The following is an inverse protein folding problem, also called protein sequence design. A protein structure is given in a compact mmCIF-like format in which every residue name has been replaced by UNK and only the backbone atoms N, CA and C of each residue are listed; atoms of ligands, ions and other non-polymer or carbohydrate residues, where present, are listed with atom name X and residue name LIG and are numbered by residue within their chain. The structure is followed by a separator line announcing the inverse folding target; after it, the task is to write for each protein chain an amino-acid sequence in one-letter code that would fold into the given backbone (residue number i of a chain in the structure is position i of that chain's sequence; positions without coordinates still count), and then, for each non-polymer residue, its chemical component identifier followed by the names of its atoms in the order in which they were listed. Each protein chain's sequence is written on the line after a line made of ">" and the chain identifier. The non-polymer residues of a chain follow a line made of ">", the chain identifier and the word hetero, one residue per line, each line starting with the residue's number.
data_IF_524585371569
#
_entry.id   IF_524585371569
#
_cell.length_a   1.000
_cell.length_b   1.000
_cell.length_c   1.000
_cell.angle_alpha   90.00
_cell.angle_beta   90.00
_cell.angle_gamma   90.00
#
_symmetry.space_group_name_H-M   'P 1'
#
loop_
_entity.id
_entity.type
_entity.pdbx_description
1 polymer ?
#
# COMPACT_ATOMS: atom_id res chain seq x y z
N UNK A 1 -0.98 47.27 7.86
CA UNK A 1 -1.69 47.23 6.80
C UNK A 1 -0.84 45.77 5.71
N UNK A 2 0.48 46.12 5.00
CA UNK A 2 1.13 45.17 4.18
C UNK A 2 0.71 43.71 4.94
N UNK A 3 1.04 43.25 5.77
CA UNK A 3 1.22 41.93 6.46
C UNK A 3 -0.24 41.33 6.79
N UNK A 4 -1.24 42.20 6.87
CA UNK A 4 -2.61 42.02 6.78
C UNK A 4 -3.26 41.10 5.59
N UNK A 5 -2.50 42.47 4.48
CA UNK A 5 -3.41 42.20 3.38
C UNK A 5 -3.05 40.58 2.87
N UNK A 6 -1.34 40.19 3.22
CA UNK A 6 -0.75 39.51 2.38
C UNK A 6 -1.78 37.75 3.53
N UNK A 7 -2.22 38.35 4.79
CA UNK A 7 -3.05 36.94 5.16
C UNK A 7 -4.08 36.72 4.63
N UNK A 8 -5.04 38.11 4.27
CA UNK A 8 -6.24 37.86 3.52
C UNK A 8 -5.99 37.47 2.11
N UNK A 9 -5.21 37.84 1.64
CA UNK A 9 -4.33 36.79 -0.06
C UNK A 9 -4.51 35.42 0.22
N UNK A 10 -3.49 34.96 1.24
CA UNK A 10 -3.39 33.62 1.48
C UNK A 10 -4.45 32.82 1.45
N UNK A 11 -5.05 33.29 2.67
CA UNK A 11 -6.42 32.37 3.29
C UNK A 11 -7.22 32.31 2.25
N UNK A 12 -7.32 33.75 1.18
CA UNK A 12 -8.24 33.41 -0.22
C UNK A 12 -7.90 32.29 -1.18
N UNK A 13 -6.49 32.45 -1.47
CA UNK A 13 -5.51 31.55 -2.52
C UNK A 13 -5.94 30.02 -1.71
N UNK A 14 -5.63 30.03 -0.34
CA UNK A 14 -5.98 28.73 -0.58
C UNK A 14 -7.21 27.98 0.06
N UNK A 15 -8.43 28.79 0.09
CA UNK A 15 -9.66 28.58 0.11
C UNK A 15 -9.97 28.32 -1.66
N UNK A 16 -9.89 29.15 -2.57
CA UNK A 16 -9.52 28.56 -4.09
C UNK A 16 -8.86 27.47 -4.30
N UNK A 17 -7.75 27.06 -3.71
CA UNK A 17 -7.07 25.60 -4.08
C UNK A 17 -7.58 24.16 -3.29
N UNK A 18 -7.98 24.79 -2.46
CA UNK A 18 -8.58 23.85 -1.29
C UNK A 18 -10.05 23.10 -1.10
N UNK A 19 -10.63 24.66 -1.08
CA UNK A 19 -12.50 24.53 -0.99
C UNK A 19 -12.43 24.99 0.87
N UNK A 20 -11.29 24.98 1.52
CA UNK A 20 -11.47 25.25 2.71
C UNK A 20 -10.64 25.81 3.53
N UNK A 21 -10.97 26.94 4.57
CA UNK A 21 -10.32 27.47 4.89
C UNK A 21 -9.00 26.87 5.46
N UNK A 22 -7.83 27.87 5.66
CA UNK A 22 -6.72 27.58 6.23
C UNK A 22 -6.76 27.49 7.73
N UNK A 23 -6.27 26.21 7.78
CA UNK A 23 -6.02 25.60 9.25
C UNK A 23 -4.66 24.65 8.95
N UNK A 24 -3.88 24.80 10.12
CA UNK A 24 -2.49 23.67 9.84
C UNK A 24 -2.86 22.50 9.60
N UNK A 25 -3.94 21.84 10.34
CA UNK A 25 -4.57 20.29 10.38
C UNK A 25 -4.89 20.21 8.80
N UNK A 26 -5.79 20.98 8.07
CA UNK A 26 -5.64 21.18 6.84
C UNK A 26 -4.81 20.51 5.81
N UNK A 27 -4.16 21.57 6.34
CA UNK A 27 -2.23 21.87 5.46
C UNK A 27 -1.81 20.32 5.63
N UNK A 28 -1.56 19.89 6.74
CA UNK A 28 -1.18 18.95 7.22
C UNK A 28 -1.63 17.39 6.28
N UNK A 29 -3.30 17.19 7.04
CA UNK A 29 -4.03 16.22 5.96
C UNK A 29 -3.64 16.22 4.15
N UNK A 30 -3.45 17.94 4.04
CA UNK A 30 -3.10 17.56 2.47
C UNK A 30 -1.93 17.32 2.27
N UNK A 31 -1.24 17.34 2.93
CA UNK A 31 0.38 17.08 2.24
C UNK A 31 0.79 15.42 3.26
N UNK A 32 -0.03 15.25 3.76
CA UNK A 32 -0.14 13.95 4.11
C UNK A 32 -0.54 12.79 3.41
N UNK A 33 -2.00 13.12 3.17
CA UNK A 33 -2.43 12.40 1.66
C UNK A 33 -1.94 12.42 0.35
N UNK A 34 -1.74 13.68 -0.22
CA UNK A 34 -0.70 13.71 -1.24
C UNK A 34 0.24 13.28 -1.42
N UNK A 35 0.87 13.72 -0.32
CA UNK A 35 2.56 13.18 -0.40
C UNK A 35 2.85 12.25 -0.02
N UNK A 36 2.53 11.44 1.01
CA UNK A 36 2.61 10.22 1.56
C UNK A 36 2.43 8.99 0.54
N UNK A 37 1.61 9.32 -0.46
CA UNK A 37 1.08 8.62 -1.59
C UNK A 37 1.76 8.49 -2.57
N UNK A 38 2.43 9.45 -3.30
CA UNK A 38 3.53 9.59 -3.94
C UNK A 38 5.24 9.45 -3.54
N UNK A 39 5.37 9.43 -2.08
CA UNK A 39 6.38 8.76 -1.60
C UNK A 39 6.65 7.30 -1.51
N UNK A 40 5.38 6.90 -1.90
CA UNK A 40 6.07 5.40 -1.94
C UNK A 40 6.81 4.57 -2.78
N UNK A 41 7.71 5.34 -3.49
CA UNK A 41 8.60 5.04 -4.43
C UNK A 41 9.84 5.42 -3.75
N UNK A 42 9.97 6.60 -2.53
CA UNK A 42 11.44 7.14 -1.88
C UNK A 42 11.08 6.91 -0.78
N UNK A 43 9.82 6.99 -0.41
CA UNK A 43 9.95 6.15 1.50
C UNK A 43 10.59 4.79 1.84
N UNK A 44 10.69 3.89 0.99
CA UNK A 44 11.62 3.13 0.87
C UNK A 44 13.35 3.15 1.78
N UNK A 45 13.99 4.10 1.11
CA UNK A 45 15.31 4.23 1.66
C UNK A 45 15.52 4.68 3.45
N UNK A 46 14.31 5.12 4.09
CA UNK A 46 14.29 5.41 5.19
C UNK A 46 14.19 4.24 6.59
N UNK A 47 12.83 3.29 6.15
CA UNK A 47 12.01 2.38 7.23
C UNK A 47 12.48 0.97 6.43
N UNK A 48 12.48 0.99 5.41
CA UNK A 48 12.94 -1.06 4.76
C UNK A 48 14.37 -1.10 4.11
N UNK A 49 14.58 -2.83 5.45
CA UNK A 49 15.93 -3.42 4.84
C UNK A 49 15.57 -4.69 4.14
N UNK A 50 16.73 -5.33 3.87
CA UNK A 50 16.44 -6.53 3.27
C UNK A 50 16.06 -8.00 4.00
N UNK A 51 15.03 -8.73 3.50
CA UNK A 51 15.10 -9.77 4.63
C UNK A 51 14.92 -11.01 3.65
N UNK A 52 15.91 -12.02 3.74
CA UNK A 52 16.25 -12.87 3.14
C UNK A 52 15.19 -14.11 2.24
N UNK A 53 14.04 -14.01 3.58
CA UNK A 53 12.85 -14.77 2.28
C UNK A 53 12.11 -14.03 1.83
N UNK A 54 11.97 -12.49 2.45
CA UNK A 54 10.68 -12.22 1.58
C UNK A 54 10.74 -11.15 0.94
N UNK A 55 12.36 -10.81 0.57
CA UNK A 55 12.67 -9.48 -0.07
C UNK A 55 13.10 -8.37 0.83
N UNK A 56 11.87 -7.77 1.53
CA UNK A 56 12.23 -6.77 2.55
C UNK A 56 11.10 -6.63 3.74
N UNK A 57 11.68 -6.03 5.08
CA UNK A 57 10.95 -5.77 5.63
C UNK A 57 10.90 -4.31 6.59
N UNK A 58 10.42 -3.73 7.33
CA UNK A 58 10.23 -2.58 7.73
C UNK A 58 11.91 -2.17 9.18
N UNK A 59 12.99 -2.05 8.65
CA UNK A 59 13.71 -0.95 10.11
C UNK A 59 13.09 -0.33 10.79
N UNK A 60 12.90 -0.57 12.24
CA UNK A 60 12.39 0.49 12.65
C UNK A 60 13.51 1.17 14.16
N UNK A 61 14.23 0.69 14.11
CA UNK A 61 15.22 1.25 14.83
C UNK A 61 15.09 0.77 16.41
N UNK A 62 15.88 1.48 17.53
CA UNK A 62 15.37 1.50 18.35
C UNK A 62 14.30 2.28 19.11
N UNK A 63 13.95 2.80 18.76
CA UNK A 63 12.93 3.93 19.05
C UNK A 63 11.13 3.27 19.08
N UNK A 64 11.33 2.17 18.45
CA UNK A 64 9.72 2.01 18.17
C UNK A 64 9.05 0.55 18.50
N UNK A 65 9.73 0.05 19.84
CA UNK A 65 9.73 -1.07 20.55
C UNK A 65 8.02 -1.86 20.87
N UNK A 66 7.37 -1.22 20.76
CA UNK A 66 6.05 -1.40 21.02
C UNK A 66 5.15 -1.84 19.65
N UNK A 67 5.72 -1.54 18.22
CA UNK A 67 4.91 -1.72 17.36
C UNK A 67 5.30 -2.74 16.16
N UNK A 68 6.36 -3.45 16.59
CA UNK A 68 7.22 -4.22 16.11
C UNK A 68 7.74 -5.92 16.42
N UNK A 69 7.56 -6.80 15.33
CA UNK A 69 7.49 -7.84 15.35
C UNK A 69 8.13 -8.38 14.19
N UNK A 70 9.81 -8.56 13.77
CA UNK A 70 10.21 -9.11 12.72
C UNK A 70 10.33 -8.54 11.39
N UNK A 71 10.31 -7.01 11.30
CA UNK A 71 10.34 -6.19 10.18
C UNK A 71 8.76 -6.15 10.32
N UNK A 72 7.60 -6.50 10.72
CA UNK A 72 6.23 -6.51 10.11
C UNK A 72 5.20 -5.17 11.45
N UNK A 73 4.58 -4.46 10.60
CA UNK A 73 3.88 -3.37 11.75
C UNK A 73 2.52 -4.14 12.41
N UNK A 74 3.30 -5.12 13.15
CA UNK A 74 2.45 -5.37 14.29
C UNK A 74 2.53 -5.52 15.65
N UNK A 75 1.82 -5.18 16.40
CA UNK A 75 2.00 -5.34 18.07
C UNK A 75 2.28 -6.68 18.47
N UNK A 76 1.64 -7.73 17.98
CA UNK A 76 1.60 -9.09 18.25
C UNK A 76 3.23 -9.43 17.72
N UNK A 77 3.66 -11.05 18.34
CA UNK A 77 4.65 -11.52 17.52
C UNK A 77 3.90 -12.07 16.41
N UNK A 78 4.51 -12.17 15.44
CA UNK A 78 4.38 -13.39 14.17
C UNK A 78 4.48 -14.70 14.36
N UNK A 79 5.20 -15.33 15.35
CA UNK A 79 5.37 -16.28 15.80
C UNK A 79 4.37 -16.87 17.05
N UNK A 80 3.20 -16.41 17.20
CA UNK A 80 2.38 -16.93 18.37
C UNK A 80 1.83 -18.03 18.38
N UNK A 81 1.43 -18.24 19.53
CA UNK A 81 0.61 -20.23 19.63
C UNK A 81 -0.58 -19.97 20.17
N UNK A 82 -1.38 -20.96 19.60
CA UNK A 82 -2.58 -20.65 20.31
C UNK A 82 -2.45 -20.50 21.38
N UNK A 83 -4.17 -20.08 22.13
CA UNK A 83 -4.43 -19.78 23.18
C UNK A 83 -5.75 -19.94 23.54
N UNK A 84 -5.81 -20.42 24.43
CA UNK A 84 -7.69 -20.65 24.89
C UNK A 84 -8.48 -19.94 25.11
N UNK A 85 -9.69 -19.53 24.28
CA UNK A 85 -10.83 -18.13 24.47
C UNK A 85 -9.69 -17.07 23.88
N UNK A 86 -8.75 -16.99 22.89
CA UNK A 86 -8.37 -16.13 21.79
C UNK A 86 -7.86 -16.76 20.65
N UNK A 87 -8.38 -15.94 19.72
CA UNK A 87 -8.03 -15.89 18.39
C UNK A 87 -6.57 -15.42 17.81
N UNK A 88 -5.78 -16.06 16.86
CA UNK A 88 -4.71 -15.83 16.28
C UNK A 88 -4.92 -15.46 14.72
N UNK A 89 -5.71 -14.11 14.75
CA UNK A 89 -5.88 -13.82 12.93
C UNK A 89 -4.88 -12.66 12.39
N UNK A 90 -4.72 -13.48 11.11
CA UNK A 90 -3.14 -12.90 10.20
C UNK A 90 -4.04 -11.94 9.66
N UNK A 91 -3.46 -11.19 9.28
CA UNK A 91 -4.13 -10.02 7.90
C UNK A 91 -2.55 -10.37 6.45
N UNK A 92 -2.91 -10.38 5.50
CA UNK A 92 -2.16 -10.68 4.74
C UNK A 92 -1.97 -9.33 3.74
N UNK A 93 -1.18 -8.83 2.59
CA UNK A 93 -1.67 -8.10 1.66
C UNK A 93 -0.39 -7.11 1.40
N UNK A 94 -0.69 -6.03 0.61
CA UNK A 94 0.34 -4.53 0.87
C UNK A 94 -0.40 -3.65 1.27
N UNK A 95 -0.31 -2.13 1.44
CA UNK A 95 -0.64 -0.69 2.10
C UNK A 95 -2.29 -0.59 1.97
N UNK A 96 -3.46 -1.51 1.18
CA UNK A 96 -4.54 -1.04 1.66
C UNK A 96 -4.42 -2.50 3.08
N UNK A 97 -4.13 -3.35 3.36
CA UNK A 97 -4.46 -4.64 3.81
C UNK A 97 -3.45 -3.55 5.16
N UNK A 98 -3.00 -3.06 5.53
CA UNK A 98 -1.68 -2.77 6.47
C UNK A 98 -2.57 -2.07 6.84
N UNK A 99 -3.43 -0.89 6.16
CA UNK A 99 -4.44 0.37 6.48
C UNK A 99 -5.55 -0.25 7.34
N UNK A 100 -6.14 -1.29 6.85
CA UNK A 100 -6.98 -1.48 7.16
C UNK A 100 -7.51 -2.76 8.44
N UNK A 101 -5.99 -2.63 9.17
CA UNK A 101 -6.27 -3.83 9.75
C UNK A 101 -6.42 -3.16 11.28
N UNK A 102 -6.04 -1.74 11.72
CA UNK A 102 -6.90 -1.20 12.55
C UNK A 102 -8.75 -1.12 12.74
N UNK A 103 -9.23 -0.82 11.60
CA UNK A 103 -10.40 -1.23 11.08
C UNK A 103 -11.24 -2.58 11.44
N UNK A 104 -10.17 -3.61 10.74
CA UNK A 104 -10.77 -5.09 11.15
C UNK A 104 -10.75 -5.14 12.90
N UNK A 105 -9.49 -5.18 13.48
CA UNK A 105 -9.35 -5.33 14.84
C UNK A 105 -10.94 -4.47 15.45
N UNK A 106 -11.61 -3.33 15.25
CA UNK A 106 -12.71 -2.54 15.63
C UNK A 106 -13.88 -3.16 15.14
N UNK A 107 -13.76 -3.74 13.54
CA UNK A 107 -15.22 -4.73 13.19
C UNK A 107 -15.34 -5.69 14.23
N UNK A 108 -13.93 -6.88 14.40
CA UNK A 108 -14.19 -7.92 14.81
C UNK A 108 -15.16 -7.65 16.27
N UNK A 109 -14.43 -6.53 17.27
CA UNK A 109 -15.05 -6.55 18.36
C UNK A 109 -16.43 -6.38 18.13
N UNK A 110 -17.05 -5.32 17.69
CA UNK A 110 -18.65 -5.58 16.92
C UNK A 110 -19.16 -6.61 16.48
N UNK A 111 -18.43 -7.72 16.10
CA UNK A 111 -19.29 -8.33 15.27
C UNK A 111 -18.90 -9.58 15.66
N UNK A 112 -17.91 -10.27 16.59
CA UNK A 112 -17.60 -11.29 17.52
C UNK A 112 -17.89 -11.28 18.88
N UNK A 113 -17.70 -12.47 19.80
CA UNK A 113 -17.41 -12.39 21.13
C UNK A 113 -16.13 -12.75 21.17
N UNK A 114 -15.76 -13.64 20.70
CA UNK A 114 -14.30 -13.80 20.86
C UNK A 114 -13.80 -12.77 20.77
N UNK A 115 -12.51 -12.45 21.23
CA UNK A 115 -11.37 -11.58 21.58
C UNK A 115 -10.07 -12.69 20.27
N UNK A 116 -9.50 -11.41 19.49
CA UNK A 116 -8.39 -11.72 19.12
C UNK A 116 -7.15 -11.24 19.30
N UNK A 117 -6.22 -11.76 18.85
CA UNK A 117 -4.62 -11.36 18.78
C UNK A 117 -4.65 -11.16 17.13
N UNK A 118 -4.62 -9.91 16.24
CA UNK A 118 -4.38 -9.28 14.74
C UNK A 118 -2.67 -9.13 14.75
N UNK A 119 -2.91 -9.75 13.88
CA UNK A 119 -1.05 -10.37 13.26
C UNK A 119 -0.73 -9.66 11.92
N UNK A 120 -0.38 -8.09 11.65
CA UNK A 120 -0.22 -8.25 10.43
C UNK A 120 0.88 -7.87 9.68
N UNK A 121 1.03 -8.91 8.73
CA UNK A 121 1.73 -9.72 8.01
C UNK A 121 2.04 -8.61 6.56
N UNK A 122 0.76 -7.80 6.46
CA UNK A 122 0.66 -6.62 5.60
C UNK A 122 2.07 -5.83 5.26
N UNK A 123 2.65 -5.12 4.23
CA UNK A 123 3.23 -4.54 4.10
C UNK A 123 3.32 -3.92 2.86
N UNK A 124 3.51 -2.67 2.85
CA UNK A 124 3.46 -1.66 1.42
C UNK A 124 4.00 -1.79 0.11
N UNK A 125 3.24 -2.09 -0.85
CA UNK A 125 3.59 -2.78 -2.40
C UNK A 125 4.38 -4.40 -2.03
N UNK A 126 3.94 -4.78 -1.17
CA UNK A 126 3.90 -6.38 -0.35
C UNK A 126 3.13 -6.68 -2.20
N UNK A 127 3.55 -7.66 -3.26
CA UNK A 127 2.81 -8.30 -3.94
C UNK A 127 3.13 -10.24 -3.79
N UNK A 128 2.11 -11.05 -4.40
CA UNK A 128 2.39 -12.51 -4.56
C UNK A 128 3.91 -12.71 -5.86
N UNK A 129 4.52 -13.16 -4.83
CA UNK A 129 4.52 -14.90 -3.73
C UNK A 129 4.85 -14.02 -2.40
N UNK A 130 4.87 -12.74 -2.54
CA UNK A 130 5.41 -12.18 -0.50
C UNK A 130 4.71 -12.56 0.24
N UNK A 131 3.60 -12.41 -0.10
CA UNK A 131 2.25 -12.60 0.80
C UNK A 131 2.27 -14.27 1.51
N UNK A 132 2.31 -15.70 0.80
CA UNK A 132 2.79 -16.43 0.81
C UNK A 132 3.98 -16.80 1.17
N UNK A 133 4.93 -16.04 0.66
CA UNK A 133 6.48 -16.52 1.32
C UNK A 133 6.39 -16.05 2.79
N UNK A 134 6.01 -14.94 3.44
CA UNK A 134 5.84 -14.84 4.78
C UNK A 134 4.75 -15.02 5.67
N UNK A 135 3.91 -15.97 5.36
CA UNK A 135 2.95 -16.88 5.99
C UNK A 135 3.65 -18.17 6.21
N UNK A 136 3.87 -18.79 4.84
CA UNK A 136 5.41 -20.08 5.26
C UNK A 136 6.02 -19.83 5.70
N UNK A 137 6.95 -18.40 6.21
CA UNK A 137 7.83 -18.51 6.41
C UNK A 137 7.78 -18.45 8.37
N UNK A 138 7.06 -17.65 8.54
CA UNK A 138 6.36 -17.49 10.28
C UNK A 138 5.59 -18.85 10.48
N UNK A 139 4.67 -19.89 9.75
CA UNK A 139 4.40 -21.22 9.76
C UNK A 139 5.75 -21.82 9.75
N UNK A 140 6.78 -21.85 8.93
CA UNK A 140 7.80 -22.61 9.54
C UNK A 140 8.74 -22.86 10.16
N UNK A 141 8.57 -21.70 11.84
CA UNK A 141 9.13 -20.97 12.54
C UNK A 141 8.07 -21.47 13.58
N UNK A 142 7.06 -22.27 13.45
CA UNK A 142 6.10 -22.78 14.42
C UNK A 142 5.01 -21.71 14.87
N UNK A 143 4.69 -20.39 14.20
CA UNK A 143 3.79 -19.93 14.34
C UNK A 143 2.09 -20.94 14.10
N UNK A 144 1.34 -20.36 15.12
CA UNK A 144 0.39 -21.08 14.73
C UNK A 144 -1.10 -20.34 14.74
N UNK A 145 -2.16 -20.17 13.72
CA UNK A 145 -3.01 -19.27 13.74
C UNK A 145 -4.60 -19.83 13.33
N UNK A 146 -5.70 -18.95 13.54
CA UNK A 146 -6.64 -19.43 13.53
C UNK A 146 -7.55 -19.23 12.21
N UNK A 147 -7.25 -18.01 11.64
CA UNK A 147 -7.82 -17.37 10.59
C UNK A 147 -6.53 -16.07 9.82
N UNK A 148 -7.06 -16.56 8.76
CA UNK A 148 -5.96 -15.46 7.69
C UNK A 148 -6.72 -14.87 6.94
N UNK A 149 -6.39 -13.63 6.67
CA UNK A 149 -7.24 -12.67 6.29
C UNK A 149 -6.00 -11.69 4.73
N UNK A 150 -6.53 -12.26 3.60
CA UNK A 150 -5.70 -11.92 2.36
C UNK A 150 -6.27 -10.59 2.02
N UNK A 151 -6.41 -9.55 1.43
CA UNK A 151 -6.60 -8.28 1.09
C UNK A 151 -5.52 -7.57 0.04
N UNK A 152 -5.74 -8.14 -1.30
CA UNK A 152 -4.83 -7.48 -2.13
C UNK A 152 -5.63 -7.38 -3.86
N UNK A 153 -4.84 -6.93 -4.66
CA UNK A 153 -5.22 -7.17 -6.12
C UNK A 153 -4.76 -6.08 -6.54
N UNK A 154 -4.46 -4.86 -6.28
CA UNK A 154 -3.91 -3.66 -7.28
C UNK A 154 -2.24 -4.07 -7.23
N UNK A 155 -1.49 -4.71 -6.10
CA UNK A 155 -0.15 -4.47 -5.77
C UNK A 155 0.30 -5.75 -7.04
N UNK A 156 -0.33 -6.87 -7.24
CA UNK A 156 -0.96 -8.10 -8.00
C UNK A 156 -0.97 -7.19 -9.56
N UNK A 157 -1.39 -6.48 -9.76
CA UNK A 157 -1.53 -5.88 -11.21
C UNK A 157 -0.57 -5.22 -11.93
N UNK A 158 -0.51 -4.17 -11.14
CA UNK A 158 0.06 -2.67 -10.94
C UNK A 158 1.70 -3.03 -10.90
N UNK A 159 2.19 -3.34 -9.58
CA UNK A 159 3.49 -3.03 -10.24
C UNK A 159 4.41 -4.10 -10.68
N UNK A 160 3.62 -5.31 -10.86
CA UNK A 160 4.47 -6.33 -11.48
C UNK A 160 5.07 -5.60 -12.85
N UNK A 161 3.93 -5.09 -13.83
CA UNK A 161 4.22 -4.24 -14.98
C UNK A 161 4.83 -3.10 -14.82
N UNK A 162 4.56 -2.00 -14.05
CA UNK A 162 4.90 -0.86 -14.16
C UNK A 162 6.07 -0.61 -13.10
N UNK A 163 6.53 -1.73 -12.01
CA UNK A 163 7.56 -0.91 -11.41
C UNK A 163 8.98 -2.22 -11.74
N UNK A 164 8.35 -3.46 -12.04
CA UNK A 164 9.53 -4.51 -12.30
C UNK A 164 9.54 -4.17 -14.04
N UNK A 165 8.50 -5.49 -14.76
CA UNK A 165 8.56 -5.39 -16.19
C UNK A 165 9.45 -4.38 -16.67
N UNK A 166 8.72 -3.48 -16.99
CA UNK A 166 9.43 -2.00 -17.71
C UNK A 166 10.52 -1.81 -17.27
N UNK A 167 11.00 -1.80 -16.59
CA UNK A 167 12.59 -1.47 -15.94
C UNK A 167 13.58 -2.97 -15.95
N UNK A 168 12.94 -3.84 -16.72
CA UNK A 168 13.33 -5.06 -17.35
C UNK A 168 14.15 -5.93 -15.76
N UNK A 169 13.13 -5.51 -15.01
CA UNK A 169 13.10 -6.72 -13.92
C UNK A 169 11.87 -7.84 -13.71
N UNK A 170 12.75 -9.12 -13.30
CA UNK A 170 11.71 -9.90 -12.63
C UNK A 170 10.25 -9.36 -12.78
N UNK A 171 8.90 -9.47 -13.17
CA UNK A 171 7.50 -8.98 -12.49
C UNK A 171 7.32 -9.85 -11.39
N UNK A 172 7.66 -10.49 -11.19
CA UNK A 172 7.69 -11.16 -9.93
C UNK A 172 8.58 -11.15 -8.30
N UNK A 173 9.93 -10.12 -9.10
CA UNK A 173 10.87 -9.85 -7.72
C UNK A 173 9.90 -8.83 -6.97
N UNK A 174 10.30 -8.46 -5.51
CA UNK A 174 10.09 -7.39 -4.88
C UNK A 174 9.79 -5.95 -5.69
N UNK A 175 8.84 -5.23 -5.19
CA UNK A 175 8.85 -3.85 -5.13
C UNK A 175 10.31 -3.01 -5.61
N UNK A 176 10.46 -2.32 -6.57
CA UNK A 176 11.91 -1.62 -6.38
C UNK A 176 13.30 -2.51 -5.90
N UNK A 177 13.37 -3.45 -6.57
CA UNK A 177 14.16 -4.56 -5.96
C UNK A 177 15.74 -4.16 -6.31
N UNK A 178 16.09 -3.64 -7.54
CA UNK A 178 17.14 -3.10 -7.54
C UNK A 178 17.84 -1.97 -6.76
N UNK A 179 16.70 -1.28 -6.49
CA UNK A 179 17.15 -0.15 -5.43
C UNK A 179 17.15 -0.64 -4.14
N UNK A 180 16.88 -1.64 -4.00
CA UNK A 180 17.23 -2.22 -2.39
C UNK A 180 18.69 -3.32 -2.38
N UNK A 181 18.90 -3.89 -3.52
CA UNK A 181 19.91 -4.53 -3.57
C UNK A 181 21.49 -4.00 -3.99
N UNK A 182 21.23 -2.86 -4.89
CA UNK A 182 22.41 -1.92 -5.76
C UNK A 182 23.65 -2.10 -4.36
N UNK A 183 24.28 -2.52 -4.46
CA UNK A 183 25.46 -2.96 -3.17
C UNK A 183 26.91 -2.10 -3.57
N UNK A 184 26.89 -1.40 -5.23
CA UNK A 184 27.93 -0.65 -5.81
C UNK A 184 26.77 0.50 -6.98
N UNK A 185 26.20 1.36 -6.62
CA UNK A 185 25.83 2.29 -7.12
C UNK A 185 26.80 3.65 -7.92
N UNK A 186 26.60 3.41 -9.09
CA UNK A 186 27.48 3.83 -9.75
C UNK A 186 27.76 5.59 -9.56
N UNK A 187 28.39 6.49 -9.46
CA UNK A 187 28.57 7.87 -9.23
C UNK A 187 27.17 8.90 -9.18
N UNK A 188 26.52 8.36 -10.48
CA UNK A 188 25.22 8.96 -10.77
C UNK A 188 24.26 8.65 -10.14
N UNK A 189 24.08 7.35 -9.99
CA UNK A 189 23.03 6.61 -9.11
C UNK A 189 23.43 7.16 -7.61
N UNK A 190 24.59 7.50 -7.04
CA UNK A 190 24.63 7.79 -5.74
C UNK A 190 23.82 9.06 -5.63
N UNK A 191 24.66 10.14 -6.51
CA UNK A 191 24.21 11.66 -6.44
C UNK A 191 22.69 11.66 -6.13
N UNK A 192 21.85 10.52 -7.70
CA UNK A 192 20.46 10.98 -7.87
C UNK A 192 19.56 9.91 -6.58
N UNK A 193 20.25 8.90 -5.91
CA UNK A 193 19.52 8.57 -4.48
C UNK A 193 20.26 9.24 -3.48
N UNK A 194 21.58 9.98 -2.95
CA UNK A 194 21.34 10.98 -1.99
C UNK A 194 20.45 11.85 -2.36
N UNK A 195 20.39 12.37 -3.10
CA UNK A 195 19.63 14.15 -3.63
C UNK A 195 17.64 13.36 -3.50
N UNK A 196 17.39 12.45 -3.89
CA UNK A 196 15.85 11.74 -3.19
C UNK A 196 16.19 11.84 -1.81
N UNK A 197 16.58 11.16 -1.31
CA UNK A 197 17.13 10.97 0.66
C UNK A 197 17.45 12.60 1.33
N UNK A 198 17.54 13.64 0.46
CA UNK A 198 17.59 14.54 0.93
C UNK A 198 17.17 15.71 0.87
N UNK A 199 15.97 15.16 -0.28
CA UNK A 199 14.91 16.20 0.21
C UNK A 199 13.70 15.57 0.59
N UNK A 200 13.64 13.93 1.04
CA UNK A 200 12.92 13.13 1.74
C UNK A 200 12.84 13.55 3.18
N UNK A 201 14.57 14.04 3.67
CA UNK A 201 14.68 14.03 5.10
C UNK A 201 14.52 15.84 5.47
N UNK A 202 14.33 16.80 4.36
CA UNK A 202 14.12 17.64 4.30
C UNK A 202 12.40 18.25 4.00
N UNK A 203 11.66 16.91 3.94
CA UNK A 203 10.21 17.45 3.71
C UNK A 203 9.71 16.82 4.90
N UNK A 204 10.11 16.33 5.84
CA UNK A 204 10.21 15.32 6.96
C UNK A 204 10.50 16.63 8.40
N UNK A 205 11.70 17.33 7.85
CA UNK A 205 12.01 18.71 8.71
C UNK A 205 10.95 19.43 8.71
N UNK A 206 10.53 19.89 7.26
CA UNK A 206 9.69 20.89 7.22
C UNK A 206 8.02 20.47 8.26
N UNK A 207 7.97 19.08 7.89
CA UNK A 207 6.43 19.16 8.61
C UNK A 207 6.48 19.28 10.15
N UNK A 208 7.94 19.25 10.65
CA UNK A 208 7.91 19.31 12.02
C UNK A 208 8.29 20.81 12.21
N UNK A 209 8.63 21.75 11.51
CA UNK A 209 8.79 22.78 12.05
C UNK A 209 7.31 23.55 11.54
N UNK A 210 6.26 22.98 10.77
CA UNK A 210 5.24 23.65 10.19
C UNK A 210 4.47 23.50 11.68
N UNK A 211 4.54 21.99 12.37
CA UNK A 211 3.80 21.91 13.70
C UNK A 211 4.39 22.48 14.87
N UNK A 212 5.70 22.70 14.99
CA UNK A 212 6.30 23.12 16.15
C UNK A 212 6.13 24.95 15.64
N UNK A 213 6.12 25.58 14.84
CA UNK A 213 5.90 26.86 14.49
C UNK A 213 4.87 27.51 15.29
N UNK A 214 5.50 28.93 16.36
CA UNK A 214 4.25 29.50 16.55
C UNK A 214 3.47 30.72 15.48
N UNK A 215 3.85 30.44 14.29
CA UNK A 215 3.19 31.14 12.79
C UNK A 215 2.41 30.27 12.10
N UNK A 216 2.05 28.93 13.02
CA UNK A 216 1.61 27.55 12.44
C UNK A 216 -0.01 28.13 12.11
N UNK A 217 -0.76 29.02 12.43
CA UNK A 217 -1.91 29.51 12.63
C UNK A 217 -1.69 30.77 11.52
N UNK A 218 -0.74 30.95 10.81
CA UNK A 218 -0.51 32.19 9.94
C UNK A 218 -0.63 31.60 7.93
N UNK A 219 -2.05 32.12 7.32
CA UNK A 219 -2.34 31.58 6.48
C UNK A 219 -0.99 31.64 5.13
N UNK A 220 0.19 32.62 5.37
CA UNK A 220 0.73 33.16 4.58
C UNK A 220 2.42 32.33 5.17
N UNK A 221 2.42 32.00 6.24
CA UNK A 221 3.32 31.01 6.12
C UNK A 221 3.01 29.93 6.11
N UNK A 222 1.69 29.18 6.25
CA UNK A 222 1.03 27.65 5.48
C UNK A 222 1.35 27.67 3.97
N UNK A 223 1.15 28.86 3.04
CA UNK A 223 1.20 29.32 1.63
C UNK A 223 3.22 28.97 1.34
N UNK A 224 3.77 29.48 2.23
CA UNK A 224 5.49 29.43 2.13
C UNK A 224 5.79 27.68 2.09
N UNK A 225 4.91 27.22 3.31
CA UNK A 225 5.43 25.85 3.65
C UNK A 225 4.83 24.93 2.67
N UNK A 226 3.96 25.23 2.25
CA UNK A 226 3.04 24.47 1.16
C UNK A 226 3.85 24.32 -0.27
N UNK A 227 4.37 25.84 -0.84
CA UNK A 227 5.24 25.63 -1.86
C UNK A 227 6.52 25.12 -1.59
N UNK A 228 7.06 24.89 -0.58
CA UNK A 228 7.94 24.33 -0.47
C UNK A 228 8.08 22.76 -0.04
N UNK A 229 6.49 22.15 0.58
CA UNK A 229 6.64 21.00 0.01
C UNK A 229 6.30 20.61 -1.49
N UNK A 230 5.84 21.39 -1.84
CA UNK A 230 5.55 21.18 -3.95
C UNK A 230 7.11 20.83 -4.49
N UNK A 231 7.55 21.96 -4.27
CA UNK A 231 9.27 22.19 -4.78
C UNK A 231 10.02 20.80 -4.02
N UNK A 232 10.26 20.15 -2.99
CA UNK A 232 10.84 19.29 -2.29
C UNK A 232 10.04 17.79 -3.39
N UNK A 233 8.72 17.76 -3.15
CA UNK A 233 8.27 16.53 -4.02
C UNK A 233 8.74 16.51 -5.56
N UNK A 234 8.52 17.52 -6.23
CA UNK A 234 8.94 17.97 -7.54
C UNK A 234 10.72 17.07 -7.63
N UNK A 235 11.12 17.60 -6.88
CA UNK A 235 13.18 17.22 -6.43
C UNK A 235 12.68 15.41 -6.19
N UNK A 236 12.34 15.22 -5.62
CA UNK A 236 11.85 13.92 -5.46
C UNK A 236 11.47 12.88 -6.41
N UNK A 237 10.59 12.93 -7.19
CA UNK A 237 9.96 12.74 -8.29
C UNK A 237 10.69 12.79 -9.46
N UNK A 238 11.35 13.78 -9.78
CA UNK A 238 12.27 14.21 -11.29
C UNK A 238 13.67 13.37 -10.50
N UNK A 239 14.32 13.08 -9.21
CA UNK A 239 15.13 12.58 -9.48
C UNK A 239 15.33 10.82 -9.24
N UNK A 240 14.19 10.37 -8.60
CA UNK A 240 13.47 9.21 -8.60
C UNK A 240 13.28 8.24 -9.77
N UNK A 241 12.45 9.47 -11.20
CA UNK A 241 12.26 9.11 -11.84
C UNK A 241 13.77 9.31 -13.43
N UNK A 242 15.03 10.01 -12.89
CA UNK A 242 15.93 10.32 -13.76
C UNK A 242 16.81 8.26 -13.31
N UNK A 243 16.34 8.34 -11.99
CA UNK A 243 17.67 7.27 -11.34
C UNK A 243 16.74 5.80 -11.99
N UNK A 244 15.55 5.97 -12.19
CA UNK A 244 14.27 4.43 -13.04
C UNK A 244 15.00 4.61 -14.62
N UNK A 245 15.10 6.03 -15.02
CA UNK A 245 15.69 5.71 -15.95
C UNK A 245 17.03 5.41 -16.52
N UNK A 246 18.26 5.83 -15.54
CA UNK A 246 19.71 5.38 -15.63
C UNK A 246 19.69 3.75 -15.80
N UNK A 247 19.04 3.41 -14.21
CA UNK A 247 18.80 2.00 -14.58
C UNK A 247 18.70 1.29 -15.21
N UNK A 248 17.32 1.43 -15.68
CA UNK A 248 17.00 0.92 -17.19
C UNK A 248 18.11 0.78 -18.29
N UNK A 249 19.40 1.77 -18.41
CA UNK A 249 19.83 1.52 -19.10
C UNK A 249 20.93 0.80 -18.73
N UNK A 250 20.98 0.43 -17.85
CA UNK A 250 22.40 -0.37 -17.43
C UNK A 250 22.39 -1.65 -17.44
N UNK A 251 23.91 -2.79 -17.49
CA UNK A 251 23.60 -4.01 -18.04
C UNK A 251 23.12 -4.23 -16.53
N UNK A 252 22.38 -5.26 -16.06
CA UNK A 252 21.72 -5.54 -15.59
C UNK A 252 22.70 -7.37 -14.53
N UNK A 253 22.16 -7.35 -13.57
CA UNK A 253 23.47 -8.76 -13.44
C UNK A 253 21.97 -9.43 -12.85
N UNK A 254 22.18 -10.83 -12.69
CA UNK A 254 21.25 -11.79 -12.23
C UNK A 254 20.23 -11.24 -11.02
N UNK A 255 21.16 -10.94 -10.16
CA UNK A 255 20.75 -10.49 -8.75
C UNK A 255 19.69 -9.71 -9.05
N UNK A 256 19.96 -8.30 -9.43
CA UNK A 256 19.01 -7.78 -9.63
C UNK A 256 17.98 -7.24 -10.51
N UNK A 257 18.03 -8.46 -12.06
CA UNK A 257 16.94 -8.13 -12.73
C UNK A 257 16.14 -9.97 -12.67
N UNK A 258 16.86 -10.71 -11.87
CA UNK A 258 16.03 -12.50 -12.00
C UNK A 258 16.31 -12.71 -13.51
N UNK A 259 15.55 -13.38 -13.08
CA UNK A 259 15.44 -14.39 -14.86
C UNK A 259 14.01 -13.47 -15.62
N UNK A 260 14.45 -13.40 -16.87
CA UNK A 260 13.68 -12.40 -17.77
C UNK A 260 12.83 -13.38 -18.29
N UNK A 261 11.40 -13.07 -18.16
CA UNK A 261 10.78 -13.58 -19.81
C UNK A 261 10.11 -12.38 -20.32
N UNK A 262 9.98 -13.30 -21.05
CA UNK A 262 9.59 -12.17 -22.56
C UNK A 262 8.02 -12.30 -22.78
N UNK A 263 7.21 -11.40 -22.48
CA UNK A 263 5.93 -11.56 -22.85
C UNK A 263 5.32 -10.71 -24.38
N UNK A 264 4.89 -11.81 -24.91
CA UNK A 264 4.20 -10.40 -26.66
C UNK A 264 3.67 -9.73 -26.10
N UNK A 265 3.01 -9.46 -25.78
CA UNK A 265 2.37 -7.67 -24.67
C UNK A 265 1.93 -7.55 -23.36
N UNK A 266 1.17 -6.46 -23.36
CA UNK A 266 1.22 -6.52 -21.83
C UNK A 266 -0.43 -7.06 -21.09
N UNK A 267 -1.15 -7.30 -22.19
CA UNK A 267 -2.08 -8.71 -21.70
C UNK A 267 -2.19 -9.90 -21.29
N UNK A 268 -1.14 -10.40 -22.07
CA UNK A 268 -0.03 -11.50 -21.89
C UNK A 268 0.39 -11.66 -20.48
N UNK A 269 1.19 -10.87 -20.20
CA UNK A 269 2.12 -10.31 -18.84
C UNK A 269 0.96 -10.10 -17.62
N UNK A 270 0.05 -9.23 -17.93
CA UNK A 270 -0.94 -9.52 -16.68
C UNK A 270 -1.58 -10.49 -16.42
N UNK A 271 -1.99 -11.49 -17.47
CA UNK A 271 -2.30 -13.02 -17.25
C UNK A 271 -1.32 -13.87 -16.42
N UNK A 272 -0.33 -13.63 -16.94
CA UNK A 272 0.98 -14.00 -15.98
C UNK A 272 0.86 -13.85 -14.78
N UNK A 273 0.46 -12.58 -14.26
CA UNK A 273 0.54 -12.12 -12.93
C UNK A 273 -0.87 -12.12 -12.37
N UNK A 274 -2.04 -12.37 -13.21
CA UNK A 274 -3.33 -12.93 -12.53
C UNK A 274 -3.15 -14.18 -12.17
N UNK A 275 -2.21 -15.57 -13.06
CA UNK A 275 -2.08 -16.75 -12.82
C UNK A 275 -1.15 -16.73 -11.40
N UNK A 276 -0.17 -16.43 -11.35
CA UNK A 276 0.76 -16.17 -10.46
C UNK A 276 -0.18 -15.94 -8.83
N UNK A 277 -0.99 -14.74 -9.23
CA UNK A 277 -1.43 -14.43 -7.97
C UNK A 277 -3.09 -15.77 -7.47
N UNK A 278 -3.80 -16.52 -8.51
CA UNK A 278 -4.54 -17.51 -8.80
C UNK A 278 -3.61 -18.96 -7.81
N UNK A 279 -2.61 -19.54 -7.95
CA UNK A 279 -1.84 -19.46 -8.05
C UNK A 279 -1.09 -19.76 -6.61
N UNK A 280 -1.04 -18.56 -5.71
CA UNK A 280 -0.56 -18.68 -4.01
C UNK A 280 -1.84 -18.58 -3.38
N UNK A 281 -3.15 -18.15 -3.73
CA UNK A 281 -4.07 -18.06 -2.90
C UNK A 281 -4.36 -19.74 -3.16
N UNK A 282 -4.55 -20.43 -3.86
CA UNK A 282 -4.65 -22.05 -3.73
C UNK A 282 -3.31 -22.70 -2.90
N UNK A 283 -2.12 -22.30 -2.75
CA UNK A 283 -1.29 -22.58 -1.99
C UNK A 283 -1.70 -21.89 -0.76
N UNK A 284 -2.05 -21.03 -0.50
CA UNK A 284 -2.18 -20.47 1.12
C UNK A 284 -3.66 -21.26 1.52
N UNK A 285 -4.32 -22.11 0.73
CA UNK A 285 -5.85 -22.51 1.15
C UNK A 285 -5.30 -24.02 0.90
N UNK A 286 -4.37 -24.27 0.47
CA UNK A 286 -4.16 -25.79 0.95
C UNK A 286 -3.10 -25.60 2.66
N UNK A 287 -2.19 -24.83 2.57
CA UNK A 287 -1.56 -25.08 3.80
C UNK A 287 -2.41 -24.24 4.59
N UNK A 288 -3.77 -23.47 4.48
CA UNK A 288 -5.36 -23.40 5.84
C UNK A 288 -5.85 -25.29 6.00
N UNK A 289 -6.03 -25.55 4.79
CA UNK A 289 -6.45 -27.21 5.28
C UNK A 289 -5.73 -28.21 5.77
N UNK A 290 -3.99 -27.92 5.60
CA UNK A 290 -3.06 -28.69 6.40
C UNK A 290 -2.76 -28.08 7.65
N UNK A 291 -2.87 -26.95 8.22
CA UNK A 291 -2.49 -26.67 9.60
C UNK A 291 -4.06 -26.30 10.52
N UNK A 292 -5.02 -26.16 9.70
CA UNK A 292 -6.14 -25.97 10.60
C UNK A 292 -6.62 -24.75 11.31
N UNK A 293 -6.47 -23.75 9.74
CA UNK A 293 -6.62 -22.58 9.90
C UNK A 293 -7.71 -22.24 9.18
N UNK A 294 -8.74 -21.05 9.13
CA UNK A 294 -9.33 -21.01 8.09
C UNK A 294 -9.26 -19.35 7.08
N UNK A 295 -8.99 -19.68 5.79
CA UNK A 295 -8.46 -18.67 4.77
C UNK A 295 -9.39 -18.12 3.66
N UNK A 296 -9.39 -16.86 3.89
CA UNK A 296 -10.55 -15.87 3.48
C UNK A 296 -10.02 -14.82 2.04
N UNK A 297 -9.80 -14.63 1.22
CA UNK A 297 -9.69 -14.05 0.04
C UNK A 297 -10.31 -13.07 -0.08
N UNK A 298 -9.60 -11.41 -0.14
CA UNK A 298 -10.79 -10.53 -0.56
C UNK A 298 -10.12 -9.88 -1.52
N UNK A 299 -10.58 -9.13 -3.22
CA UNK A 299 -10.22 -9.08 -3.86
C UNK A 299 -10.59 -7.29 -3.96
N UNK A 300 -9.73 -6.44 -3.32
CA UNK A 300 -9.76 -5.03 -2.99
C UNK A 300 -10.34 -4.25 -3.91
N UNK A 301 -11.46 -3.32 -3.62
CA UNK A 301 -11.64 -1.97 -4.52
C UNK A 301 -11.07 -1.20 -4.80
N UNK A 302 -10.92 -0.56 -6.45
CA UNK A 302 -9.76 0.37 -7.17
C UNK A 302 -10.96 1.40 -8.03
N UNK A 303 -10.56 2.40 -7.81
CA UNK A 303 -11.24 3.60 -8.42
C UNK A 303 -11.08 3.57 -9.93
N UNK A 304 -9.86 2.86 -10.97
CA UNK A 304 -9.84 3.25 -12.05
C UNK A 304 -10.73 2.11 -12.40
N UNK A 305 -11.39 0.95 -11.62
CA UNK A 305 -12.05 -0.36 -12.22
C UNK A 305 -13.43 0.33 -13.10
N UNK A 306 -13.87 0.21 -13.95
CA UNK A 306 -15.17 0.85 -14.53
C UNK A 306 -16.30 0.50 -13.46
N UNK A 307 -17.13 1.44 -13.10
CA UNK A 307 -18.46 0.93 -12.38
C UNK A 307 -18.08 0.51 -10.96
N UNK A 308 -16.51 0.70 -10.45
CA UNK A 308 -16.12 0.27 -8.94
C UNK A 308 -16.74 1.53 -8.22
N UNK A 309 -17.14 3.00 -8.49
CA UNK A 309 -17.69 3.86 -7.83
C UNK A 309 -17.64 4.88 -8.71
N UNK A 310 -18.79 5.44 -8.38
CA UNK A 310 -19.36 6.88 -8.88
C UNK A 310 -18.46 8.33 -8.16
N UNK A 311 -17.07 8.99 -8.78
CA UNK A 311 -16.07 9.86 -8.08
C UNK A 311 -17.01 10.71 -7.76
N UNK A 312 -17.01 11.31 -6.52
CA UNK A 312 -17.63 12.54 -5.69
C UNK A 312 -16.55 13.87 -6.70
N UNK A 313 -16.62 15.23 -6.69
CA UNK A 313 -15.77 15.76 -7.24
C UNK A 313 -14.75 15.98 -6.63
N UNK A 314 -13.99 15.72 -5.07
CA UNK A 314 -13.42 15.29 -4.52
C UNK A 314 -12.80 14.58 -5.12
N UNK A 315 -12.88 13.53 -5.43
CA UNK A 315 -12.11 12.30 -5.58
C UNK A 315 -11.88 12.12 -6.63
N UNK A 316 -12.22 12.99 -7.75
CA UNK A 316 -11.98 13.53 -9.02
C UNK A 316 -10.69 14.25 -9.22
N UNK A 317 -10.71 15.03 -8.68
CA UNK A 317 -9.40 15.91 -8.12
C UNK A 317 -8.21 15.97 -7.43
N UNK A 318 -8.32 14.60 -6.41
CA UNK A 318 -7.91 13.88 -5.57
C UNK A 318 -6.98 12.54 -6.02
N UNK A 319 -7.94 11.95 -6.38
CA UNK A 319 -7.92 10.63 -6.26
C UNK A 319 -8.20 9.79 -8.05
N UNK A 320 -8.35 10.79 -8.98
CA UNK A 320 -8.27 10.12 -9.95
C UNK A 320 -7.67 11.04 -11.08
N UNK A 321 -6.67 10.11 -12.16
CA UNK A 321 -5.82 10.68 -12.80
C UNK A 321 -5.97 10.20 -13.86
N UNK A 322 -5.99 10.51 -15.25
CA UNK A 322 -6.29 9.55 -16.49
C UNK A 322 -5.57 9.47 -16.91
N UNK A 323 -4.00 10.02 -16.71
CA UNK A 323 -2.89 9.59 -17.50
C UNK A 323 -2.03 9.15 -16.06
N UNK A 324 -2.73 8.44 -15.02
CA UNK A 324 -1.71 7.74 -14.50
C UNK A 324 -0.89 6.49 -14.98
N UNK A 325 -0.27 6.02 -14.62
CA UNK A 325 0.50 5.01 -15.14
C UNK A 325 0.01 3.93 -14.79
N UNK A 326 -0.57 3.49 -13.49
CA UNK A 326 -1.54 3.05 -12.90
C UNK A 326 -2.57 2.25 -13.66
N UNK A 327 -3.46 3.66 -13.87
CA UNK A 327 -5.24 3.17 -14.71
C UNK A 327 -5.03 1.66 -15.55
N UNK A 328 -4.11 2.00 -16.91
CA UNK A 328 -4.19 0.91 -17.93
C UNK A 328 -4.24 -0.12 -17.20
N UNK A 329 -3.04 -0.69 -15.95
CA UNK A 329 -3.11 -2.23 -15.75
C UNK A 329 -3.92 -2.44 -14.64
N UNK A 330 -5.09 -1.60 -13.93
CA UNK A 330 -5.94 -2.05 -13.73
C UNK A 330 -7.03 -2.25 -14.41
N UNK A 331 -7.06 -1.20 -15.39
CA UNK A 331 -8.12 -1.62 -16.78
C UNK A 331 -8.17 -2.99 -17.33
N UNK A 332 -6.72 -3.80 -17.47
CA UNK A 332 -6.53 -4.73 -18.27
C UNK A 332 -6.30 -6.02 -17.02
N UNK A 333 -5.89 -5.73 -15.90
CA UNK A 333 -6.19 -7.01 -14.66
C UNK A 333 -6.62 -6.97 -13.71
N UNK A 334 -7.79 -6.25 -13.60
CA UNK A 334 -8.97 -6.49 -12.26
C UNK A 334 -9.48 -7.54 -13.22
N UNK A 335 -10.29 -7.08 -14.64
CA UNK A 335 -11.01 -8.31 -14.82
C UNK A 335 -10.29 -10.05 -15.08
N UNK A 336 -9.29 -10.04 -15.22
CA UNK A 336 -8.71 -11.09 -15.13
C UNK A 336 -8.40 -12.02 -13.17
N UNK A 337 -8.34 -10.70 -12.73
CA UNK A 337 -8.44 -11.00 -11.49
C UNK A 337 -9.58 -11.71 -10.74
N UNK A 338 -10.88 -10.97 -11.25
CA UNK A 338 -12.27 -11.03 -11.16
C UNK A 338 -12.35 -12.61 -11.87
N UNK A 339 -12.07 -13.18 -13.01
CA UNK A 339 -12.30 -14.29 -13.83
C UNK A 339 -11.19 -15.15 -12.59
N UNK A 340 -10.80 -15.24 -12.24
CA UNK A 340 -9.77 -16.17 -11.70
C UNK A 340 -10.38 -16.20 -9.96
N UNK A 341 -10.42 -15.23 -9.38
CA UNK A 341 -11.52 -15.28 -8.20
C UNK A 341 -12.60 -16.24 -8.41
N UNK A 342 -13.54 -16.12 -9.18
CA UNK A 342 -14.22 -17.16 -9.75
C UNK A 342 -13.71 -18.77 -9.80
N UNK A 343 -12.92 -18.73 -10.31
CA UNK A 343 -11.92 -20.24 -10.77
C UNK A 343 -11.46 -20.61 -8.85
N UNK A 344 -11.09 -19.55 -8.07
CA UNK A 344 -11.01 -19.85 -6.28
C UNK A 344 -11.90 -20.22 -6.06
N UNK A 345 -13.22 -19.72 -6.32
CA UNK A 345 -14.58 -20.02 -5.64
C UNK A 345 -14.71 -21.67 -5.56
N UNK A 346 -15.10 -22.20 -7.44
CA UNK A 346 -14.48 -23.48 -7.55
C UNK A 346 -13.59 -24.06 -7.24
N UNK A 347 -12.64 -23.97 -6.62
CA UNK A 347 -11.43 -24.65 -6.30
C UNK A 347 -11.57 -24.44 -4.78
N UNK A 348 -12.72 -24.31 -4.13
CA UNK A 348 -13.21 -23.85 -2.66
C UNK A 348 -12.60 -23.33 -1.35
N UNK A 349 -11.74 -21.92 -2.57
CA UNK A 349 -11.17 -20.81 -1.80
C UNK A 349 -12.35 -20.06 -1.33
N UNK A 350 -12.30 -19.45 -0.10
CA UNK A 350 -13.24 -18.43 0.27
C UNK A 350 -12.84 -17.16 -0.03
N UNK A 351 -12.87 -16.96 -1.21
CA UNK A 351 -13.40 -15.77 -2.08
C UNK A 351 -14.08 -14.92 -2.37
N UNK A 352 -13.88 -13.38 -2.03
CA UNK A 352 -14.73 -12.24 -2.13
C UNK A 352 -14.29 -11.16 -2.57
N UNK A 353 -15.03 -10.86 -3.96
CA UNK A 353 -14.83 -10.03 -4.96
C UNK A 353 -15.85 -8.41 -4.45
N UNK A 354 -14.75 -7.47 -3.66
CA UNK A 354 -15.00 -6.53 -3.11
C UNK A 354 -14.68 -5.32 -3.81
N UNK A 355 -14.93 -5.55 -5.30
CA UNK A 355 -14.26 -4.31 -6.42
C UNK A 355 -15.79 -3.38 -6.34
N UNK A 356 -17.08 -3.83 -6.15
CA UNK A 356 -17.97 -3.31 -6.14
C UNK A 356 -18.47 -2.63 -4.78
N UNK A 357 -17.66 -2.54 -3.79
CA UNK A 357 -17.84 -2.30 -2.40
C UNK A 357 -18.34 -0.67 -2.11
N UNK A 358 -18.28 -0.09 -2.91
CA UNK A 358 -18.47 1.72 -2.87
C UNK A 358 -19.28 2.04 -4.35
N UNK A 359 -19.85 0.64 -4.91
CA UNK A 359 -20.74 1.36 -6.00
C UNK A 359 -21.86 2.38 -5.86
N UNK A 360 -22.40 1.89 -4.69
CA UNK A 360 -23.37 3.02 -3.84
C UNK A 360 -22.78 4.07 -2.76
N UNK A 361 -21.53 4.22 -3.01
CA UNK A 361 -21.52 4.90 -1.87
C UNK A 361 -21.47 6.68 -2.62
N UNK A 362 -21.93 7.38 -2.12
CA UNK A 362 -21.89 8.47 -2.76
C UNK A 362 -20.84 9.60 -1.82
N UNK A 363 -20.04 9.29 -0.91
CA UNK A 363 -19.41 9.90 0.20
C UNK A 363 -17.71 9.56 -0.84
N UNK A 364 -17.09 10.70 -0.09
CA UNK A 364 -15.70 10.52 -0.94
C UNK A 364 -15.36 9.25 0.19
N UNK A 365 -14.17 8.77 -0.62
CA UNK A 365 -13.72 7.29 -0.15
C UNK A 365 -12.43 6.98 -0.53
N UNK A 366 -12.35 7.45 -1.67
CA UNK A 366 -10.65 7.40 -2.00
C UNK A 366 -9.63 8.80 -1.49
N UNK A 367 -8.30 8.44 -1.30
CA UNK A 367 -8.03 10.01 -0.98
C UNK A 367 -6.72 10.22 -1.47
N UNK A 368 -6.14 8.99 -2.64
CA UNK A 368 -4.94 9.31 -3.37
C UNK A 368 -5.65 8.84 -4.99
N UNK A 369 -4.47 9.34 -5.66
CA UNK A 369 -4.72 8.33 -7.60
C UNK A 369 -3.65 7.11 -7.49
N UNK A 370 -3.61 6.15 -6.18
CA UNK A 370 -3.08 4.71 -5.91
C UNK A 370 -4.39 4.40 -5.61
N UNK A 371 -4.42 3.76 -4.71
CA UNK A 371 -5.51 3.00 -4.09
C UNK A 371 -6.05 3.05 -3.04
N UNK A 372 -5.76 3.97 -2.06
CA UNK A 372 -5.46 4.46 -0.69
C UNK A 372 -7.07 4.75 -0.38
N UNK A 373 -7.51 4.23 0.84
CA UNK A 373 -8.90 4.66 1.48
C UNK A 373 -9.06 5.95 2.16
N UNK A 374 -9.59 6.85 2.72
CA UNK A 374 -9.77 7.76 3.88
C UNK A 374 -10.92 6.87 5.18
N UNK A 375 -10.59 6.97 6.04
CA UNK A 375 -11.62 6.94 7.64
C UNK A 375 -12.32 6.22 6.90
N UNK A 376 -13.15 6.62 6.13
CA UNK A 376 -14.68 6.09 6.04
C UNK A 376 -15.03 4.72 5.23
N UNK A 377 -13.92 4.79 3.52
CA UNK A 377 -14.06 3.83 3.03
C UNK A 377 -13.13 2.84 3.87
N UNK A 378 -11.48 2.71 4.40
CA UNK A 378 -11.50 1.65 5.19
C UNK A 378 -12.71 1.13 6.09
N UNK A 379 -13.30 1.37 6.90
CA UNK A 379 -14.71 1.41 7.68
C UNK A 379 -15.54 0.19 7.13
N UNK A 380 -16.13 1.27 5.78
CA UNK A 380 -17.28 0.04 4.77
C UNK A 380 -16.28 -1.36 4.60
N UNK A 381 -15.12 -1.16 3.99
CA UNK A 381 -13.92 -2.36 3.62
C UNK A 381 -14.18 -3.37 4.76
N UNK A 382 -13.89 -2.90 5.99
CA UNK A 382 -13.49 -3.79 7.15
C UNK A 382 -14.83 -4.13 7.69
N UNK A 383 -15.73 -3.80 7.26
CA UNK A 383 -17.21 -4.06 7.42
C UNK A 383 -17.97 -5.31 6.83
N UNK A 384 -17.76 -5.05 5.16
CA UNK A 384 -17.61 -5.59 4.31
C UNK A 384 -16.83 -7.17 4.75
N UNK A 385 -15.78 -7.07 5.00
CA UNK A 385 -14.76 -8.29 5.57
C UNK A 385 -15.53 -8.73 6.45
N UNK A 386 -15.79 -8.36 7.64
CA UNK A 386 -16.58 -9.15 8.72
C UNK A 386 -17.49 -9.32 8.35
N UNK A 387 -18.86 -8.72 7.63
CA UNK A 387 -19.78 -9.43 7.06
C UNK A 387 -19.80 -10.79 6.20
N UNK A 388 -18.39 -10.96 5.79
CA UNK A 388 -18.37 -12.40 4.61
C UNK A 388 -17.81 -13.07 5.50
N UNK A 389 -17.25 -13.34 6.20
CA UNK A 389 -16.51 -13.86 7.59
C UNK A 389 -17.69 -14.63 8.45
N UNK A 390 -18.45 -13.85 9.09
CA UNK A 390 -19.58 -13.72 9.88
C UNK A 390 -20.53 -15.14 9.46
N UNK A 391 -20.69 -14.90 8.00
CA UNK A 391 -21.47 -16.05 6.85
C UNK A 391 -21.10 -17.17 6.58
N UNK A 392 -19.87 -17.41 6.47
CA UNK A 392 -19.00 -18.54 6.01
C UNK A 392 -17.92 -18.82 6.88
N UNK A 393 -17.69 -18.52 8.53
CA UNK A 393 -16.69 -19.21 9.35
C UNK A 393 -17.64 -19.66 10.26
N UNK A 394 -17.03 -20.73 10.79
CA UNK A 394 -17.16 -21.87 11.91
C UNK A 394 -17.13 -20.97 13.79
N UNK A 395 -16.34 -19.86 13.49
CA UNK A 395 -16.02 -19.04 14.89
C UNK A 395 -17.54 -18.11 15.28
N UNK A 396 -17.76 -18.63 16.05
CA UNK A 396 -19.35 -17.91 16.70
C UNK A 396 -19.21 -17.00 17.74
#
# INVERSE_FOLDING_TARGET
>A
MVLFCIEVLSQLAFFIIFGKKYSPENLKNYVAHKYEATDGKANFLKQEILHPYVGFVYDFGDEKKNFQSQGFFTKNSPVAKKEEGKLNVVVLGGSVAEGLAKYIEQAWEKTFRIPIRLITLATPGFKEPQQLLALTYFLSLGAEYDLVINIDGFNEIVLPYVENYVAGINPFFPRSWKLRISENPGPQELALMGKVKYFQDMKQTRLAELAGSRFNSSAAYGCIKLVQFIINNKEIYDSATALFTLQRKMPKRFDESGPLEQYKDINEMHGAAAEVWYRCSLLINGLAKDKGFEYYHFLQPDQYLEGSKKLTPEEQRLAFNQKHVYRQSVQIGYPLLIAKGRELVQNGVNFFDATMVFSQVEETVYCDDCCHFNQRGNQIVADYIMQAIKRHSKIE
#
